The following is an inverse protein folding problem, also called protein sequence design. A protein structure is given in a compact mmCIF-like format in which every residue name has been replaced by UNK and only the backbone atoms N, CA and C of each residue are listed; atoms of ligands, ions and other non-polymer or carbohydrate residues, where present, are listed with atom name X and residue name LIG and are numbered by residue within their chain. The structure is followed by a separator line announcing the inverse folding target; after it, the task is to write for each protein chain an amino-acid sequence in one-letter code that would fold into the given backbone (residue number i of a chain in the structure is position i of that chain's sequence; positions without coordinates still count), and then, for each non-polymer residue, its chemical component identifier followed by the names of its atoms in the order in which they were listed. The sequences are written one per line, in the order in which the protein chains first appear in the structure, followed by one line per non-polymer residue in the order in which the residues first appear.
data_IF_227636436091
#
_entry.id   IF_227636436091
#
_cell.length_a   1.000
_cell.length_b   1.000
_cell.length_c   1.000
_cell.angle_alpha   90.00
_cell.angle_beta   90.00
_cell.angle_gamma   90.00
#
_symmetry.space_group_name_H-M   'P 1'
#
loop_
_entity.id
_entity.type
_entity.pdbx_description
1 polymer ?
#
# COMPACT_ATOMS: atom_id res chain seq x y z
N UNK A 1 -1.12 -25.82 -17.65
CA UNK A 1 -0.79 -24.91 -16.17
C UNK A 1 0.30 -26.07 -15.27
N UNK A 2 1.66 -25.18 -15.02
CA UNK A 2 2.88 -26.26 -14.09
C UNK A 2 2.21 -26.52 -12.94
N UNK A 3 2.09 -27.55 -12.09
CA UNK A 3 2.08 -27.41 -10.57
C UNK A 3 3.18 -26.46 -9.77
N UNK A 4 3.82 -26.08 -10.42
CA UNK A 4 4.91 -24.78 -9.79
C UNK A 4 3.99 -24.03 -9.41
N UNK A 5 3.31 -23.44 -10.65
CA UNK A 5 2.36 -22.08 -10.72
C UNK A 5 1.48 -22.17 -9.19
N UNK A 6 0.80 -23.19 -8.63
CA UNK A 6 0.17 -23.59 -7.68
C UNK A 6 0.45 -23.16 -6.92
N UNK A 7 1.58 -23.96 -5.97
CA UNK A 7 2.13 -23.86 -4.83
C UNK A 7 2.76 -22.61 -4.99
N UNK A 8 3.56 -21.91 -5.76
CA UNK A 8 3.85 -20.49 -5.80
C UNK A 8 2.97 -19.85 -5.46
N UNK A 9 1.73 -19.70 -5.97
CA UNK A 9 0.63 -18.43 -5.49
C UNK A 9 0.40 -18.41 -3.82
N UNK A 10 0.31 -19.92 -3.50
CA UNK A 10 0.22 -20.37 -1.71
C UNK A 10 0.88 -19.90 -1.01
N UNK A 11 2.19 -19.99 -1.49
CA UNK A 11 3.48 -19.42 -0.65
C UNK A 11 3.56 -18.33 -0.45
N UNK A 12 3.51 -17.48 -1.83
CA UNK A 12 3.40 -15.95 -1.77
C UNK A 12 2.61 -15.40 -0.94
N UNK A 13 1.03 -15.77 -0.98
CA UNK A 13 0.12 -15.45 -0.32
C UNK A 13 0.58 -15.65 1.78
N UNK A 14 0.74 -16.80 1.82
CA UNK A 14 1.08 -17.03 3.34
C UNK A 14 1.92 -16.51 3.53
N UNK A 15 3.17 -15.63 2.76
CA UNK A 15 4.53 -15.00 3.12
C UNK A 15 4.23 -13.60 3.14
N UNK A 16 3.01 -13.29 2.39
CA UNK A 16 2.16 -12.11 3.01
C UNK A 16 1.57 -11.43 3.71
N UNK A 17 0.84 -12.97 4.08
CA UNK A 17 -0.26 -12.60 5.86
C UNK A 17 0.98 -12.83 6.52
N UNK A 18 1.82 -13.31 7.23
CA UNK A 18 3.11 -13.57 8.07
C UNK A 18 3.83 -12.15 8.03
N UNK A 19 3.53 -11.41 7.25
CA UNK A 19 4.42 -9.96 6.92
C UNK A 19 3.29 -8.97 7.21
N UNK A 20 2.10 -9.47 7.53
CA UNK A 20 0.83 -8.12 7.92
C UNK A 20 1.04 -7.61 9.05
N UNK A 21 1.96 -8.07 9.48
CA UNK A 21 2.28 -7.81 11.71
C UNK A 21 3.36 -6.99 11.26
N UNK A 22 4.61 -6.72 10.18
CA UNK A 22 5.61 -5.74 10.37
C UNK A 22 5.64 -4.79 8.80
N UNK A 23 4.52 -4.07 8.48
CA UNK A 23 4.71 -2.79 7.49
C UNK A 23 5.82 -2.18 7.91
N UNK A 24 6.31 -1.82 7.25
CA UNK A 24 7.32 -0.56 7.32
C UNK A 24 7.09 0.96 7.71
N UNK A 25 4.99 1.01 7.35
CA UNK A 25 4.46 1.89 7.31
C UNK A 25 4.19 2.73 8.88
N UNK A 26 4.46 3.97 9.28
CA UNK A 26 3.32 4.55 10.34
C UNK A 26 1.85 4.17 10.30
N UNK A 27 1.41 4.18 11.25
CA UNK A 27 -0.24 4.19 10.63
C UNK A 27 -0.63 4.97 10.23
N UNK A 28 0.11 6.22 10.54
CA UNK A 28 -0.71 7.63 8.94
C UNK A 28 -0.73 7.42 8.14
N UNK A 29 1.15 6.90 8.01
CA UNK A 29 1.44 6.31 5.95
C UNK A 29 0.55 5.08 5.77
N UNK A 30 0.15 4.49 6.67
CA UNK A 30 -0.51 2.90 6.11
C UNK A 30 -2.41 3.41 5.72
N UNK A 31 -2.63 4.20 7.14
CA UNK A 31 -4.24 5.03 6.74
C UNK A 31 -4.35 5.71 5.01
N UNK A 32 -3.43 6.76 4.91
CA UNK A 32 -3.42 7.15 3.43
C UNK A 32 -3.45 6.21 2.40
N UNK A 33 -2.20 5.28 2.68
CA UNK A 33 -2.55 4.23 1.53
C UNK A 33 -2.78 3.64 1.60
N UNK A 34 -3.99 3.24 2.24
CA UNK A 34 -4.98 1.50 2.25
C UNK A 34 -6.13 2.97 1.65
N UNK A 35 -6.20 4.21 1.97
CA UNK A 35 -7.53 4.88 1.06
C UNK A 35 -6.91 5.51 -0.58
N UNK A 36 -5.64 5.31 -0.57
CA UNK A 36 -5.23 5.35 -1.97
C UNK A 36 -5.68 3.76 -3.02
N UNK A 37 -4.99 2.86 -1.72
CA UNK A 37 -5.08 1.45 -2.84
C UNK A 37 -6.87 1.39 -2.55
N UNK A 38 -7.78 2.29 -2.32
CA UNK A 38 -9.40 1.92 -2.51
C UNK A 38 -9.97 3.35 -3.56
N UNK A 39 -8.46 3.43 -4.70
CA UNK A 39 -8.42 4.43 -5.57
C UNK A 39 -8.93 5.93 -5.37
N UNK A 40 -9.43 6.09 -4.19
CA UNK A 40 -9.74 7.70 -3.85
C UNK A 40 -8.13 8.85 -4.25
N UNK A 41 -8.76 9.78 -5.38
CA UNK A 41 -7.96 10.79 -5.53
C UNK A 41 -7.23 11.24 -4.23
N UNK A 42 -5.54 11.85 -4.09
CA UNK A 42 -5.38 12.40 -2.95
C UNK A 42 -6.25 13.91 -2.55
N UNK A 43 -7.08 14.30 -3.45
CA UNK A 43 -8.39 15.35 -3.20
C UNK A 43 -9.20 14.37 -2.03
N UNK A 44 -9.90 13.83 -2.24
CA UNK A 44 -10.58 12.77 -1.57
C UNK A 44 -10.18 12.38 -0.32
N UNK A 45 -8.81 11.63 -0.39
CA UNK A 45 -8.33 10.99 1.04
C UNK A 45 -8.49 12.25 1.65
N UNK A 46 -7.65 13.91 1.42
CA UNK A 46 -7.49 14.88 2.08
C UNK A 46 -8.46 15.36 2.73
N UNK A 47 -10.03 15.14 2.05
CA UNK A 47 -11.05 15.68 2.50
C UNK A 47 -11.44 14.83 3.88
N UNK A 48 -11.57 13.26 3.29
CA UNK A 48 -11.86 12.46 4.47
C UNK A 48 -10.68 12.75 5.51
N UNK A 49 -9.94 13.06 5.33
CA UNK A 49 -8.86 12.89 6.32
C UNK A 49 -8.50 14.63 7.19
N UNK A 50 -9.44 15.67 6.79
CA UNK A 50 -9.05 16.79 7.40
C UNK A 50 -7.91 17.47 6.96
N UNK A 51 -7.09 17.07 6.21
CA UNK A 51 -5.61 17.50 5.69
C UNK A 51 -5.46 18.31 4.58
N UNK A 52 -4.45 18.95 4.05
CA UNK A 52 -3.97 19.30 2.60
C UNK A 52 -3.82 18.32 1.94
N UNK A 53 -4.33 18.35 0.38
CA UNK A 53 -3.78 17.62 -0.50
C UNK A 53 -2.47 17.82 -0.54
N UNK A 54 -1.43 18.70 -0.11
CA UNK A 54 0.45 18.36 -0.22
C UNK A 54 0.49 17.26 0.69
N UNK A 55 0.08 17.48 2.02
CA UNK A 55 0.41 16.48 3.32
C UNK A 55 -0.05 15.23 2.85
N UNK A 56 -0.80 15.06 1.49
CA UNK A 56 -1.19 13.38 1.16
C UNK A 56 -0.11 13.30 0.34
N UNK A 57 0.13 13.86 -0.47
CA UNK A 57 1.21 13.54 -1.24
C UNK A 57 2.41 13.13 -0.77
N UNK A 58 3.10 14.22 0.54
CA UNK A 58 3.79 13.83 1.16
C UNK A 58 3.70 12.60 1.87
N UNK A 59 2.74 12.60 2.59
CA UNK A 59 2.99 11.49 3.11
C UNK A 59 2.36 9.61 2.28
N UNK A 60 2.02 10.10 0.65
CA UNK A 60 2.39 8.56 0.19
C UNK A 60 4.01 8.81 -0.66
N UNK A 61 4.40 9.99 -0.58
CA UNK A 61 5.49 9.60 -1.19
C UNK A 61 6.76 9.19 -0.27
N UNK A 62 6.40 9.49 1.09
CA UNK A 62 7.31 8.52 2.21
C UNK A 62 6.67 7.03 1.98
N UNK A 63 5.47 7.36 2.09
CA UNK A 63 4.87 5.46 1.88
C UNK A 63 5.85 4.47 1.19
N UNK A 64 5.34 5.21 -0.19
CA UNK A 64 6.06 4.46 -1.14
C UNK A 64 7.41 4.39 -1.35
N UNK A 65 8.48 5.29 -0.42
CA UNK A 65 9.79 4.61 -0.49
C UNK A 65 9.80 3.94 0.71
N UNK A 66 9.15 3.67 1.59
CA UNK A 66 9.40 2.68 2.84
C UNK A 66 8.69 1.43 2.23
N UNK A 67 7.88 1.29 0.79
CA UNK A 67 7.90 0.23 0.81
C UNK A 67 8.12 -0.22 -0.86
N UNK A 68 9.45 0.42 -0.90
CA UNK A 68 10.30 0.37 -2.43
C UNK A 68 9.51 0.17 -3.45
N UNK A 69 9.08 1.34 -3.39
CA UNK A 69 7.52 1.05 -5.12
C UNK A 69 7.46 2.81 -5.57
N UNK A 70 6.95 2.90 -6.69
CA UNK A 70 7.66 4.63 -6.95
C UNK A 70 6.51 4.82 -8.23
N UNK A 71 5.33 4.13 -7.84
CA UNK A 71 4.01 4.32 -8.23
C UNK A 71 2.70 4.14 -7.45
N UNK A 72 1.70 4.90 -7.70
CA UNK A 72 0.42 4.65 -7.48
C UNK A 72 -0.30 2.93 -7.80
N UNK A 73 -0.06 3.10 -9.30
CA UNK A 73 -0.51 1.53 -9.27
C UNK A 73 0.68 0.49 -9.04
N UNK A 74 1.67 0.50 -9.04
CA UNK A 74 2.33 -0.36 -7.88
C UNK A 74 1.97 -0.78 -6.35
N UNK A 75 1.18 -0.16 -6.39
CA UNK A 75 0.79 -0.14 -4.53
C UNK A 75 -0.47 -0.91 -4.61
N UNK A 76 -1.52 -1.05 -5.75
CA UNK A 76 -2.24 -1.98 -6.08
C UNK A 76 -2.00 -3.47 -6.21
N UNK A 77 -0.70 -3.38 -6.37
CA UNK A 77 -0.34 -5.26 -6.07
C UNK A 77 0.34 -5.74 -4.87
N UNK A 78 0.49 -5.06 -4.03
CA UNK A 78 1.58 -5.21 -2.94
C UNK A 78 0.12 -5.41 -1.80
N UNK A 79 0.92 -5.73 -0.66
CA UNK A 79 -0.04 -5.97 0.69
C UNK A 79 1.16 -5.20 1.94
N UNK A 80 0.66 -4.48 2.44
CA UNK A 80 1.68 -3.90 3.71
C UNK A 80 0.33 -3.51 4.96
#
# INVERSE_FOLDING_TARGET
MSLFDRFHKGRIKILNALNRVNSPLTPREREVAILAKSRLSNKEIAEKLYISPATVRTILYNAYNKLGIHSRSQLFKIDF
#
